data_IF_241947306469
#
_entry.id   IF_241947306469
#
_cell.length_a   1.000
_cell.length_b   1.000
_cell.length_c   1.000
_cell.angle_alpha   90.00
_cell.angle_beta   90.00
_cell.angle_gamma   90.00
#
_symmetry.space_group_name_H-M   'P 1'
#
loop_
_entity.id
_entity.type
_entity.pdbx_description
1 polymer ?
#
# COMPACT_ATOMS: atom_id res chain seq x y z
N UNK A 1 5.99 -12.88 -33.40
CA UNK A 1 6.89 -13.91 -32.33
C UNK A 1 7.36 -12.36 -31.37
N UNK A 2 7.17 -12.50 -30.44
CA UNK A 2 7.86 -11.74 -29.60
C UNK A 2 9.17 -12.01 -29.02
N UNK A 3 10.64 -11.13 -29.71
CA UNK A 3 11.72 -11.49 -29.65
C UNK A 3 12.22 -10.72 -28.30
N UNK A 4 13.45 -11.15 -27.51
CA UNK A 4 13.64 -10.68 -26.36
C UNK A 4 14.03 -11.85 -25.44
N UNK A 5 14.59 -11.22 -24.17
CA UNK A 5 15.44 -11.89 -23.21
C UNK A 5 13.91 -12.93 -22.44
N UNK A 6 12.87 -12.39 -22.43
CA UNK A 6 11.44 -12.76 -21.88
C UNK A 6 10.77 -12.86 -22.77
N UNK A 7 11.14 -13.58 -23.52
CA UNK A 7 10.10 -14.42 -24.73
C UNK A 7 9.31 -15.63 -24.25
N UNK A 8 8.31 -15.55 -24.69
CA UNK A 8 7.33 -16.98 -24.11
C UNK A 8 6.99 -16.90 -22.50
N UNK A 9 7.87 -15.80 -21.76
CA UNK A 9 7.54 -16.08 -20.23
C UNK A 9 6.35 -14.82 -19.80
N UNK A 10 5.70 -15.52 -18.81
CA UNK A 10 4.88 -15.22 -17.94
C UNK A 10 5.21 -14.80 -16.69
N UNK A 11 5.13 -12.96 -16.74
CA UNK A 11 5.74 -12.67 -15.15
C UNK A 11 4.53 -12.07 -14.42
N UNK A 12 4.03 -12.69 -13.17
CA UNK A 12 2.86 -12.32 -12.49
C UNK A 12 3.63 -10.84 -11.32
N UNK A 13 2.68 -9.94 -11.62
CA UNK A 13 3.08 -8.62 -11.20
C UNK A 13 2.14 -8.33 -10.01
N UNK A 14 2.31 -8.34 -8.68
CA UNK A 14 1.31 -8.42 -7.88
C UNK A 14 1.01 -7.34 -7.26
N UNK A 15 1.84 -5.96 -7.34
CA UNK A 15 1.14 -4.80 -7.35
C UNK A 15 0.09 -4.26 -7.49
N UNK A 16 -0.48 -3.17 -6.53
CA UNK A 16 -2.22 -2.60 -6.73
C UNK A 16 -2.24 -2.75 -7.99
N UNK A 17 -2.67 -2.50 -9.06
CA UNK A 17 -3.65 -1.81 -10.53
C UNK A 17 -2.72 -0.78 -10.85
N UNK A 18 -2.93 0.63 -9.93
CA UNK A 18 -2.69 1.21 -10.49
C UNK A 18 -1.24 1.99 -10.64
N UNK A 19 -0.07 1.01 -9.73
CA UNK A 19 0.95 1.41 -9.93
C UNK A 19 1.91 0.00 -10.88
N UNK A 20 1.48 -0.99 -11.15
CA UNK A 20 1.61 -2.12 -12.02
C UNK A 20 2.11 -2.40 -13.51
N UNK A 21 1.23 -0.99 -14.10
CA UNK A 21 1.49 -0.66 -15.05
C UNK A 21 2.91 -0.31 -16.42
N UNK A 22 3.94 0.40 -14.87
CA UNK A 22 5.19 1.03 -15.46
C UNK A 22 6.17 -0.26 -15.08
N UNK A 23 5.88 -1.51 -14.48
CA UNK A 23 6.41 -2.47 -14.43
C UNK A 23 6.29 -4.07 -15.98
N UNK A 24 4.69 -3.36 -15.65
CA UNK A 24 4.11 -4.73 -17.13
C UNK A 24 4.36 -4.14 -18.19
N UNK A 25 4.88 -2.45 -18.64
CA UNK A 25 5.38 -2.59 -19.83
C UNK A 25 6.90 -2.49 -20.03
N UNK A 26 7.56 -2.61 -18.92
CA UNK A 26 9.23 -3.03 -19.11
C UNK A 26 8.96 -4.57 -19.45
N UNK A 27 8.13 -5.29 -18.55
CA UNK A 27 8.29 -6.39 -18.97
C UNK A 27 7.46 -7.04 -20.62
N UNK A 28 6.52 -6.42 -20.92
CA UNK A 28 6.28 -6.63 -22.04
C UNK A 28 7.64 -6.16 -23.25
N UNK A 29 8.23 -5.14 -22.72
CA UNK A 29 9.31 -4.46 -23.59
C UNK A 29 10.43 -5.78 -23.92
N UNK A 30 10.98 -6.60 -22.81
CA UNK A 30 11.65 -7.33 -22.73
C UNK A 30 10.95 -8.60 -23.67
N UNK A 31 9.58 -8.37 -24.32
CA UNK A 31 8.83 -9.66 -24.96
C UNK A 31 8.34 -10.85 -24.24
N UNK A 32 8.34 -10.32 -23.07
CA UNK A 32 7.06 -11.74 -21.90
C UNK A 32 6.37 -10.72 -21.58
N UNK A 33 4.75 -11.62 -20.75
CA UNK A 33 3.48 -11.21 -20.50
C UNK A 33 3.46 -11.03 -19.08
N UNK A 34 2.61 -10.23 -18.81
CA UNK A 34 2.95 -9.77 -17.43
C UNK A 34 1.14 -10.02 -16.99
N UNK A 35 1.35 -10.98 -15.94
CA UNK A 35 0.07 -11.13 -15.44
C UNK A 35 -0.20 -10.39 -14.20
N UNK A 36 -1.29 -9.30 -14.38
CA UNK A 36 -1.29 -8.33 -13.09
C UNK A 36 -2.37 -9.07 -11.89
N UNK A 37 -2.03 -9.50 -11.00
CA UNK A 37 -2.53 -10.24 -9.73
C UNK A 37 -2.29 -9.47 -8.61
N UNK A 38 -2.97 -8.15 -8.20
CA UNK A 38 -3.02 -7.64 -6.84
C UNK A 38 -3.04 -8.28 -5.93
N UNK A 39 -1.88 -8.30 -4.73
CA UNK A 39 -2.55 -9.48 -3.29
C UNK A 39 -2.63 -8.88 -2.66
N UNK A 40 -3.00 -6.94 -2.75
CA UNK A 40 -3.38 -5.95 -1.91
C UNK A 40 -4.66 -5.24 -2.86
N UNK A 41 -5.67 -4.95 -2.08
CA UNK A 41 -6.19 -4.30 -2.28
C UNK A 41 -6.55 -3.34 -2.04
N UNK A 42 -7.16 -1.76 -2.29
CA UNK A 42 -8.06 -1.51 -0.65
C UNK A 42 -9.19 -1.09 -1.54
N UNK A 43 -10.16 -1.17 -0.32
CA UNK A 43 -11.87 -1.51 -0.74
C UNK A 43 -12.19 -0.53 0.73
N UNK A 44 -13.42 0.55 0.31
CA UNK A 44 -14.09 1.18 1.41
C UNK A 44 -13.76 0.31 2.87
N UNK A 45 -14.12 1.25 3.62
CA UNK A 45 -13.91 0.44 5.56
C UNK A 45 -15.45 -0.65 5.18
N UNK A 46 -15.52 -1.16 6.02
CA UNK A 46 -16.85 -2.29 6.08
C UNK A 46 -17.61 -1.55 7.12
N UNK A 47 -17.48 -0.83 8.09
CA UNK A 47 -17.89 -0.04 8.73
C UNK A 47 -17.75 1.33 8.82
N UNK A 48 -18.93 2.24 8.05
CA UNK A 48 -18.65 4.04 8.26
C UNK A 48 -19.00 4.70 9.22
N UNK A 49 -19.72 4.08 10.62
CA UNK A 49 -20.43 4.83 11.16
C UNK A 49 -18.93 5.79 11.87
N UNK A 50 -17.81 5.66 12.33
CA UNK A 50 -16.81 6.29 12.43
C UNK A 50 -16.80 7.44 11.70
N UNK A 51 -16.17 7.07 10.41
CA UNK A 51 -16.23 7.83 9.23
C UNK A 51 -17.54 9.08 9.41
N UNK A 52 -18.82 8.48 8.94
CA UNK A 52 -20.09 9.75 9.04
C UNK A 52 -20.15 10.08 10.28
N UNK A 53 -19.89 9.86 11.50
CA UNK A 53 -19.79 10.78 12.66
C UNK A 53 -18.73 11.79 12.95
N UNK A 54 -17.82 11.14 12.04
CA UNK A 54 -15.99 12.17 12.02
C UNK A 54 -16.72 13.68 10.87
N UNK A 55 -17.55 12.96 9.68
CA UNK A 55 -18.14 14.39 8.80
C UNK A 55 -18.90 14.96 9.61
N UNK A 56 -20.00 14.60 10.70
CA UNK A 56 -20.98 15.40 11.17
C UNK A 56 -20.58 16.12 12.00
N UNK A 57 -19.48 16.09 12.53
CA UNK A 57 -17.95 16.99 13.58
C UNK A 57 -17.55 17.92 13.03
N UNK A 58 -16.85 17.32 11.73
CA UNK A 58 -15.50 17.81 11.63
C UNK A 58 -15.24 19.13 11.73
N UNK A 59 -16.21 20.32 11.98
CA UNK A 59 -15.64 21.23 12.75
C UNK A 59 -15.30 21.75 14.03
N UNK A 60 -15.51 20.09 14.60
CA UNK A 60 -15.27 20.28 16.24
C UNK A 60 -13.26 19.59 16.50
N UNK A 61 -13.23 18.99 15.22
CA UNK A 61 -11.71 19.11 15.04
C UNK A 61 -10.77 20.05 15.10
N UNK A 62 -9.64 19.84 15.48
CA UNK A 62 -8.78 21.38 15.51
C UNK A 62 -7.57 20.74 14.20
N UNK A 63 -7.28 19.57 14.35
CA UNK A 63 -6.51 19.11 13.39
C UNK A 63 -6.73 17.83 12.32
N UNK A 64 -6.77 17.60 11.14
CA UNK A 64 -6.95 16.46 10.92
C UNK A 64 -6.15 15.76 10.01
N UNK A 65 -5.17 14.47 10.51
CA UNK A 65 -4.14 13.78 9.96
C UNK A 65 -4.86 12.66 9.31
N UNK A 66 -4.05 12.88 7.58
CA UNK A 66 -4.02 11.96 6.49
C UNK A 66 -2.59 11.07 5.86
N UNK A 67 -3.31 9.53 6.67
CA UNK A 67 -1.58 8.59 7.00
C UNK A 67 -1.26 8.66 5.55
N UNK A 68 -2.51 8.21 4.67
CA UNK A 68 -2.15 7.78 3.20
C UNK A 68 -3.12 8.53 1.76
N UNK A 69 -2.78 8.43 1.00
CA UNK A 69 -3.63 8.91 -0.40
C UNK A 69 -5.08 8.16 -0.07
N UNK A 70 -4.92 6.80 -0.10
CA UNK A 70 -6.50 6.38 -0.01
C UNK A 70 -6.50 6.41 1.50
N UNK A 71 -6.21 7.02 2.34
CA UNK A 71 -7.15 7.98 3.82
C UNK A 71 -7.94 8.89 2.67
N UNK A 72 -7.33 9.89 1.98
CA UNK A 72 -7.58 11.06 1.41
C UNK A 72 -8.85 10.55 0.39
N UNK A 73 -9.08 9.71 -0.84
CA UNK A 73 -9.60 8.77 -1.51
C UNK A 73 -11.00 8.84 -0.84
N UNK A 74 -10.89 7.69 0.54
CA UNK A 74 -11.91 7.23 1.13
C UNK A 74 -13.00 8.27 1.68
N UNK A 75 -12.44 9.39 2.62
CA UNK A 75 -12.47 10.03 3.59
C UNK A 75 -13.42 11.79 2.97
N UNK A 76 -12.77 12.14 1.87
CA UNK A 76 -13.02 13.03 1.82
C UNK A 76 -14.18 13.27 0.93
N UNK A 77 -14.69 12.11 0.27
CA UNK A 77 -16.18 12.41 -0.59
C UNK A 77 -17.60 12.52 0.87
N UNK A 78 -16.93 11.96 1.74
CA UNK A 78 -18.19 11.70 2.96
C UNK A 78 -17.58 12.98 3.83
N UNK A 79 -16.64 13.39 4.40
CA UNK A 79 -16.36 14.50 4.70
C UNK A 79 -16.85 15.95 4.40
N UNK A 80 -16.77 16.12 3.41
CA UNK A 80 -17.12 17.40 2.50
C UNK A 80 -18.82 17.44 1.45
N UNK A 81 -19.43 16.11 1.65
CA UNK A 81 -20.33 15.55 0.57
C UNK A 81 -21.06 16.92 0.27
N UNK A 82 -21.17 17.68 1.45
CA UNK A 82 -22.13 18.95 2.09
C UNK A 82 -22.11 20.39 1.96
N UNK A 83 -20.24 20.21 2.41
CA UNK A 83 -19.65 21.59 2.69
C UNK A 83 -18.17 21.78 2.30
N UNK A 84 -17.66 23.00 2.41
CA UNK A 84 -16.44 23.04 2.18
C UNK A 84 -15.43 22.51 3.52
N UNK A 85 -14.02 22.50 3.25
CA UNK A 85 -13.40 22.24 4.44
C UNK A 85 -13.08 23.34 4.92
N UNK A 86 -13.22 22.92 6.54
CA UNK A 86 -13.57 23.82 7.78
C UNK A 86 -11.89 24.71 7.81
N UNK A 87 -12.30 26.29 7.54
CA UNK A 87 -11.10 26.89 7.60
C UNK A 87 -10.14 27.21 8.80
N UNK A 88 -10.57 26.70 9.46
CA UNK A 88 -9.80 26.35 11.39
C UNK A 88 -9.19 24.89 11.36
N UNK A 89 -9.65 23.86 10.68
CA UNK A 89 -8.95 22.50 10.55
C UNK A 89 -7.54 22.41 10.10
N UNK A 90 -6.62 22.44 10.22
CA UNK A 90 -5.61 22.03 9.63
C UNK A 90 -5.17 20.76 9.42
N UNK A 91 -5.17 20.55 8.07
CA UNK A 91 -4.67 19.16 7.35
C UNK A 91 -3.45 18.64 7.64
N UNK A 92 -3.10 17.92 7.64
CA UNK A 92 -1.61 17.11 8.00
C UNK A 92 -1.42 16.05 7.14
N UNK A 93 -0.19 15.37 6.53
CA UNK A 93 -0.04 14.45 5.85
C UNK A 93 1.18 13.46 6.11
N UNK A 94 1.12 12.41 6.14
CA UNK A 94 2.56 12.07 6.00
C UNK A 94 3.81 11.58 5.56
N UNK A 95 3.20 12.12 4.34
CA UNK A 95 4.07 12.35 3.08
C UNK A 95 3.33 13.43 1.61
N UNK A 96 4.39 13.55 0.70
CA UNK A 96 4.17 14.42 -0.29
C UNK A 96 3.05 13.73 -1.41
N UNK A 97 3.00 12.67 -1.45
CA UNK A 97 1.68 11.40 -2.20
C UNK A 97 0.77 12.24 -1.25
N UNK A 98 0.30 12.30 -0.36
CA UNK A 98 -0.61 12.47 0.55
C UNK A 98 -1.11 13.94 0.20
N UNK A 99 -0.20 14.45 0.42
CA UNK A 99 -0.55 16.42 0.59
C UNK A 99 -0.77 16.57 -1.09
N UNK A 100 -0.62 16.00 -1.82
CA UNK A 100 -0.92 16.42 -3.48
C UNK A 100 -2.24 15.35 -3.56
N UNK A 101 -2.90 14.57 -3.05
CA UNK A 101 -4.27 14.36 -2.86
C UNK A 101 -5.06 15.24 -2.21
N UNK A 102 -4.54 15.79 -1.11
CA UNK A 102 -5.73 16.59 -0.64
C UNK A 102 -5.72 18.02 -1.50
N UNK A 103 -4.62 18.51 -1.88
CA UNK A 103 -4.28 19.71 -2.85
C UNK A 103 -5.68 19.33 -3.86
N UNK A 104 -6.03 18.39 -4.87
CA UNK A 104 -6.47 17.86 -6.02
C UNK A 104 -7.72 17.78 -5.59
N UNK A 105 -8.21 17.59 -4.18
CA UNK A 105 -9.41 17.64 -3.93
C UNK A 105 -9.46 18.58 -2.89
N UNK A 106 -8.81 19.89 -3.44
CA UNK A 106 -8.96 21.25 -2.94
C UNK A 106 -9.27 21.48 -1.15
N UNK A 107 -8.53 20.88 -0.52
CA UNK A 107 -7.94 21.27 1.17
C UNK A 107 -6.70 21.50 1.15
N UNK A 108 -6.56 22.75 0.98
CA UNK A 108 -5.44 24.35 1.26
C UNK A 108 -4.92 23.27 2.40
N UNK A 109 -3.62 24.32 2.22
CA UNK A 109 -2.31 24.57 3.55
C UNK A 109 -2.20 23.36 4.51
N UNK A 110 -2.52 21.89 3.79
CA UNK A 110 -1.48 21.11 4.40
C UNK A 110 -0.18 20.59 4.64
N UNK A 111 0.01 20.51 5.73
CA UNK A 111 1.46 20.66 6.65
C UNK A 111 1.96 19.37 6.71
N UNK A 112 3.43 18.80 5.92
CA UNK A 112 3.82 17.42 6.00
C UNK A 112 4.97 17.64 6.74
N UNK A 113 5.55 16.63 7.06
CA UNK A 113 7.31 16.48 7.24
C UNK A 113 8.20 16.70 5.83
N UNK A 114 9.22 17.24 5.94
CA UNK A 114 10.40 17.88 5.00
C UNK A 114 11.20 16.39 4.75
N UNK A 115 11.36 15.43 5.63
CA UNK A 115 12.45 14.66 5.11
C UNK A 115 11.88 13.36 5.53
N UNK A 116 11.33 13.13 6.84
CA UNK A 116 10.78 11.70 7.17
C UNK A 116 9.62 11.78 7.18
N UNK A 117 8.91 10.65 6.27
CA UNK A 117 7.43 10.99 5.62
C UNK A 117 7.22 9.42 6.42
N UNK A 118 6.94 9.14 7.73
CA UNK A 118 6.17 8.17 8.69
C UNK A 118 5.66 9.13 9.84
N UNK A 119 5.36 8.24 10.53
CA UNK A 119 4.76 8.99 11.75
C UNK A 119 5.11 9.59 12.99
N UNK A 120 7.01 9.22 13.03
CA UNK A 120 7.75 9.81 13.78
C UNK A 120 7.91 10.99 13.30
N UNK A 121 8.18 11.53 11.82
CA UNK A 121 8.62 12.73 11.04
C UNK A 121 7.84 13.16 11.36
N UNK A 122 6.25 12.92 11.51
CA UNK A 122 4.95 13.70 11.33
C UNK A 122 4.68 14.15 12.83
N UNK A 123 5.09 13.00 13.79
CA UNK A 123 4.94 13.50 15.08
C UNK A 123 6.15 14.98 15.81
N UNK A 124 7.58 15.04 14.85
CA UNK A 124 8.55 16.10 15.17
C UNK A 124 7.51 17.28 14.76
N UNK A 125 6.86 17.53 13.91
CA UNK A 125 6.18 18.79 13.29
C UNK A 125 5.78 19.82 14.05
N UNK A 126 6.35 20.92 14.69
CA UNK A 126 6.20 22.06 15.82
C UNK A 126 4.50 22.10 16.33
N UNK A 127 3.53 21.90 15.33
CA UNK A 127 2.21 21.43 16.13
C UNK A 127 1.91 20.43 16.49
N UNK A 128 2.49 19.32 16.28
CA UNK A 128 2.18 18.27 17.20
C UNK A 128 2.79 18.22 18.42
N UNK A 129 3.30 19.08 18.57
CA UNK A 129 4.42 19.12 19.92
C UNK A 129 3.12 19.21 21.57
N UNK A 130 3.29 18.54 22.79
CA UNK A 130 1.99 18.70 23.52
C UNK A 130 1.29 20.08 24.04
N UNK A 131 2.34 21.52 23.60
CA UNK A 131 1.98 22.51 24.17
C UNK A 131 0.94 22.94 23.60
N UNK A 132 1.02 22.08 22.12
CA UNK A 132 0.07 22.81 20.94
C UNK A 132 -1.42 22.07 20.79
N UNK A 133 -1.12 20.13 21.24
CA UNK A 133 -2.87 19.57 21.00
C UNK A 133 -2.59 19.13 22.14
N UNK A 134 -2.37 19.55 23.38
CA UNK A 134 -2.89 19.38 24.81
C UNK A 134 -4.18 20.05 24.67
N UNK A 135 -5.69 19.16 25.09
CA UNK A 135 -6.87 19.80 25.02
C UNK A 135 -7.71 19.50 23.67
N UNK A 136 -6.95 19.57 22.03
CA UNK A 136 -7.79 19.53 21.19
C UNK A 136 -7.72 18.59 20.72
N UNK A 137 -9.01 18.61 19.91
CA UNK A 137 -9.53 17.20 18.93
C UNK A 137 -8.61 16.98 17.55
N UNK A 138 -7.97 15.51 17.30
CA UNK A 138 -7.40 15.33 16.31
C UNK A 138 -8.32 14.19 15.84
N UNK A 139 -8.46 14.46 14.58
CA UNK A 139 -8.95 12.88 13.59
C UNK A 139 -7.88 12.65 12.58
N UNK A 140 -7.79 11.47 13.05
CA UNK A 140 -6.90 10.71 12.26
C UNK A 140 -7.59 9.49 11.17
N UNK A 141 -7.20 10.07 9.57
CA UNK A 141 -8.45 9.11 8.97
C UNK A 141 -7.02 8.11 8.23
N UNK A 142 -7.76 6.82 8.54
CA UNK A 142 -6.77 5.67 8.00
C UNK A 142 -7.08 4.35 8.00
N UNK A 143 -6.01 3.58 7.27
CA UNK A 143 -7.04 2.15 7.02
C UNK A 143 -6.96 1.37 8.11
N UNK A 144 -7.79 0.08 8.33
CA UNK A 144 -7.85 -0.79 8.77
C UNK A 144 -6.38 -1.42 9.65
N UNK A 145 -6.35 -1.87 10.55
CA UNK A 145 -4.84 -1.60 11.16
C UNK A 145 -3.63 -0.86 11.19
N UNK A 146 -2.64 -0.79 11.48
CA UNK A 146 -1.32 -0.09 10.90
C UNK A 146 -0.75 0.25 12.45
N UNK A 147 0.49 1.30 12.14
CA UNK A 147 1.04 1.86 13.40
C UNK A 147 0.19 2.37 14.52
N UNK A 148 -0.16 2.08 15.53
CA UNK A 148 -0.92 2.89 17.07
C UNK A 148 0.12 4.57 17.27
N UNK A 149 1.60 4.19 17.25
CA UNK A 149 2.42 5.08 17.37
C UNK A 149 2.01 6.69 17.39
N UNK A 150 1.74 7.00 16.50
CA UNK A 150 0.88 8.51 16.13
C UNK A 150 -0.36 8.47 17.17
N UNK A 151 -1.04 7.91 17.30
CA UNK A 151 -2.36 7.77 18.01
C UNK A 151 -1.70 7.99 19.44
N UNK A 152 -1.40 6.93 20.05
CA UNK A 152 -0.52 7.36 21.62
C UNK A 152 0.11 8.31 21.92
N UNK A 153 1.28 8.66 20.97
CA UNK A 153 1.88 9.74 20.84
C UNK A 153 1.14 10.89 21.36
N UNK A 154 0.54 11.20 20.36
CA UNK A 154 -1.02 12.46 20.19
C UNK A 154 -1.38 12.61 21.86
N UNK A 155 -2.34 11.10 22.49
CA UNK A 155 -3.14 11.16 23.55
C UNK A 155 -1.76 11.61 24.65
N UNK A 156 -0.71 10.72 24.51
CA UNK A 156 0.15 11.13 25.67
C UNK A 156 0.70 12.81 25.97
N UNK A 157 0.21 13.64 24.52
CA UNK A 157 0.87 14.56 24.73
C UNK A 157 -0.48 15.98 24.69
N UNK A 158 -1.89 14.99 25.56
CA UNK A 158 -2.67 15.38 25.81
C UNK A 158 -4.31 15.81 24.86
N UNK A 159 -3.43 15.12 23.78
CA UNK A 159 -4.61 15.66 22.94
C UNK A 159 -6.10 14.49 22.56
N UNK A 160 -7.36 14.89 22.21
CA UNK A 160 -8.43 14.23 22.42
C UNK A 160 -7.96 13.30 20.86
N UNK A 161 -8.10 12.15 20.53
CA UNK A 161 -7.81 11.92 19.46
C UNK A 161 -8.81 10.89 18.95
N UNK A 162 -9.27 10.94 17.52
CA UNK A 162 -10.11 9.86 16.74
C UNK A 162 -9.87 9.35 16.18
N UNK A 163 -9.34 7.56 15.91
CA UNK A 163 -9.04 7.17 14.93
C UNK A 163 -10.29 7.09 13.74
N UNK A 164 -10.16 7.26 12.55
CA UNK A 164 -11.77 6.95 11.64
C UNK A 164 -10.58 5.99 10.82
N UNK A 165 -10.99 5.12 10.64
CA UNK A 165 -10.79 4.16 9.68
C UNK A 165 -11.62 4.46 8.33
N UNK A 166 -10.89 4.55 7.39
CA UNK A 166 -11.77 5.12 6.14
C UNK A 166 -11.36 3.98 4.88
N UNK A 167 -10.66 3.35 4.85
CA UNK A 167 -10.26 2.07 4.34
C UNK A 167 -9.78 0.49 4.43
N UNK A 168 -10.31 -0.47 3.88
CA UNK A 168 -9.40 -1.72 4.31
C UNK A 168 -8.46 -2.39 3.22
N UNK A 169 -7.53 -3.06 4.00
CA UNK A 169 -6.71 -3.76 2.87
C UNK A 169 -7.42 -5.01 3.19
N UNK A 170 -6.90 -5.74 1.93
CA UNK A 170 -7.38 -7.21 1.92
C UNK A 170 -6.62 -7.68 0.90
N UNK A 171 -6.76 -9.28 0.55
CA UNK A 171 -6.00 -10.15 -0.37
C UNK A 171 -7.28 -9.69 -0.95
N UNK A 172 -6.88 -10.44 -2.32
CA UNK A 172 -7.39 -10.63 -3.69
C UNK A 172 -9.03 -11.28 -3.76
N UNK A 173 -10.16 -10.06 -4.07
CA UNK A 173 -11.28 -10.50 -3.84
C UNK A 173 -11.77 -11.78 -4.85
N UNK A 174 -11.18 -11.87 -5.88
CA UNK A 174 -11.26 -12.67 -6.55
C UNK A 174 -11.07 -14.56 -5.85
N UNK A 175 -9.86 -14.40 -5.12
CA UNK A 175 -9.63 -15.48 -4.78
C UNK A 175 -8.24 -15.69 -5.23
N UNK A 176 -7.47 -17.09 -5.79
CA UNK A 176 -6.28 -17.44 -5.99
C UNK A 176 -6.48 -18.06 -7.33
N UNK A 177 -7.95 -18.40 -8.13
CA UNK A 177 -8.05 -19.26 -8.62
C UNK A 177 -7.13 -19.19 -9.74
N UNK A 178 -6.87 -18.12 -10.27
CA UNK A 178 -6.59 -17.70 -11.52
C UNK A 178 -5.42 -17.92 -11.59
N UNK A 179 -4.18 -17.56 -10.49
CA UNK A 179 -2.84 -17.79 -10.62
C UNK A 179 -2.89 -19.75 -10.39
N UNK A 180 -3.57 -20.73 -9.90
CA UNK A 180 -3.75 -22.05 -9.81
C UNK A 180 -3.78 -22.51 -10.81
N UNK A 181 -4.96 -21.73 -12.04
CA UNK A 181 -4.97 -22.06 -13.54
C UNK A 181 -4.13 -21.95 -14.46
N UNK A 182 -3.36 -20.75 -14.30
CA UNK A 182 -2.04 -20.41 -14.84
C UNK A 182 -0.87 -21.14 -14.62
N UNK A 183 -0.83 -21.70 -13.02
CA UNK A 183 0.47 -22.90 -12.72
C UNK A 183 -0.38 -23.95 -13.34
N UNK A 184 -1.26 -24.36 -13.18
CA UNK A 184 -1.81 -25.78 -13.74
C UNK A 184 -1.45 -26.13 -15.68
N UNK A 185 -1.36 -25.15 -16.19
CA UNK A 185 -1.13 -24.93 -17.85
C UNK A 185 -0.08 -24.45 -18.07
N UNK A 186 0.82 -24.62 -16.95
CA UNK A 186 2.32 -24.03 -17.25
C UNK A 186 2.36 -22.62 -18.18
N UNK A 187 2.09 -21.33 -17.67
CA UNK A 187 1.34 -20.15 -17.96
C UNK A 187 2.25 -19.41 -17.07
N UNK A 188 2.74 -19.84 -15.86
CA UNK A 188 3.45 -18.96 -14.81
C UNK A 188 4.96 -19.15 -14.90
N UNK A 189 5.76 -18.60 -15.03
CA UNK A 189 7.13 -18.68 -14.95
C UNK A 189 7.81 -17.87 -13.72
N UNK A 190 7.29 -16.79 -13.24
CA UNK A 190 7.66 -16.22 -12.09
C UNK A 190 7.09 -15.20 -11.64
N UNK A 191 6.88 -15.25 -10.14
CA UNK A 191 5.70 -13.95 -9.56
C UNK A 191 7.00 -12.68 -9.22
N UNK A 192 6.84 -11.16 -9.19
CA UNK A 192 7.52 -9.77 -9.07
C UNK A 192 6.59 -9.91 -7.21
N UNK A 193 6.97 -9.40 -5.82
CA UNK A 193 6.35 -9.30 -4.87
C UNK A 193 7.54 -8.31 -4.51
N UNK A 194 6.76 -6.80 -4.37
CA UNK A 194 7.18 -5.76 -3.57
C UNK A 194 6.71 -5.68 -2.17
N UNK A 195 5.97 -5.85 -1.08
CA UNK A 195 5.40 -6.22 -0.39
C UNK A 195 5.35 -6.82 0.58
N UNK A 196 5.77 -7.36 1.44
CA UNK A 196 6.05 -8.03 2.62
C UNK A 196 4.59 -8.49 3.49
N UNK A 197 3.28 -7.57 3.41
CA UNK A 197 2.26 -7.95 3.49
C UNK A 197 1.25 -8.66 2.55
N UNK A 198 1.81 -8.06 1.19
CA UNK A 198 1.69 -8.95 0.24
C UNK A 198 2.04 -10.34 -0.23
N UNK A 199 2.94 -11.02 0.42
CA UNK A 199 3.69 -12.33 -0.01
C UNK A 199 3.43 -12.80 1.46
N UNK A 200 2.43 -12.40 2.73
CA UNK A 200 1.76 -13.22 3.47
C UNK A 200 0.52 -13.44 3.18
N UNK A 201 -0.54 -12.72 2.63
CA UNK A 201 -1.52 -12.73 1.47
C UNK A 201 -2.13 -13.34 0.43
N UNK A 202 -0.40 -13.76 0.08
CA UNK A 202 -0.12 -15.02 -0.99
C UNK A 202 -0.13 -16.10 -0.19
N UNK A 203 0.66 -16.60 0.56
CA UNK A 203 1.13 -17.57 1.23
C UNK A 203 -0.18 -17.90 1.91
N UNK A 204 -0.58 -17.33 2.69
CA UNK A 204 -1.87 -17.70 3.66
C UNK A 204 -3.63 -18.21 2.62
N UNK A 205 -3.75 -17.16 1.36
CA UNK A 205 -4.62 -17.69 0.69
C UNK A 205 -4.34 -18.64 -0.07
N UNK A 206 -3.35 -19.12 -0.49
CA UNK A 206 -3.25 -20.44 -1.06
C UNK A 206 -3.74 -21.23 -0.64
N UNK A 207 -3.88 -22.78 -1.45
CA UNK A 207 -3.81 -23.94 -1.02
C UNK A 207 -2.73 -24.92 -1.08
N UNK A 208 -2.96 -25.97 -0.53
CA UNK A 208 -1.66 -26.99 -0.15
C UNK A 208 -0.76 -26.99 -1.77
N UNK A 209 -1.99 -26.98 -2.79
CA UNK A 209 -1.41 -27.32 -4.09
C UNK A 209 -0.60 -26.29 -4.47
N UNK A 210 -1.62 -25.26 -4.39
CA UNK A 210 -1.17 -23.40 -4.87
C UNK A 210 0.68 -23.18 -3.89
N UNK A 211 0.26 -23.71 -3.15
CA UNK A 211 1.72 -23.26 -2.06
C UNK A 211 3.10 -24.35 -2.40
N UNK A 212 2.74 -25.34 -2.71
CA UNK A 212 3.65 -26.14 -3.59
C UNK A 212 4.03 -25.71 -5.45
N UNK A 213 3.33 -25.09 -6.10
CA UNK A 213 3.94 -24.41 -6.99
C UNK A 213 4.42 -23.12 -6.71
N UNK A 214 4.15 -22.54 -6.19
CA UNK A 214 5.15 -21.36 -5.29
C UNK A 214 6.42 -21.60 -4.70
N UNK A 215 6.68 -22.72 -4.17
CA UNK A 215 8.00 -23.21 -3.53
C UNK A 215 8.61 -23.18 -5.12
N UNK A 216 8.58 -23.73 -6.03
CA UNK A 216 8.58 -24.17 -7.24
C UNK A 216 9.06 -22.95 -8.18
N UNK A 217 8.68 -21.85 -8.01
CA UNK A 217 8.12 -20.63 -8.74
C UNK A 217 9.47 -20.02 -8.34
N UNK A 218 10.66 -18.91 -9.25
CA UNK A 218 10.88 -18.04 -8.90
C UNK A 218 10.23 -16.49 -8.79
N UNK A 219 10.75 -16.48 -7.27
CA UNK A 219 10.24 -14.96 -6.37
C UNK A 219 11.07 -13.62 -6.17
N UNK A 220 10.84 -12.94 -7.53
CA UNK A 220 11.78 -11.57 -7.67
C UNK A 220 10.73 -11.04 -6.38
N UNK A 221 11.75 -10.07 -5.60
CA UNK A 221 11.98 -9.25 -4.76
C UNK A 221 13.08 -8.33 -4.72
N UNK A 222 12.46 -6.63 -4.65
CA UNK A 222 13.21 -5.13 -4.39
C UNK A 222 13.95 -5.38 -3.21
N UNK A 223 13.64 -6.20 -2.44
CA UNK A 223 14.13 -5.72 -0.31
C UNK A 223 14.52 -7.07 0.33
N UNK A 224 15.69 -6.99 0.71
CA UNK A 224 15.83 -8.16 1.81
C UNK A 224 15.29 -8.57 2.87
N UNK A 225 14.60 -7.54 3.15
CA UNK A 225 13.33 -7.92 4.04
C UNK A 225 12.02 -8.32 3.25
N UNK A 226 12.05 -8.26 2.39
CA UNK A 226 11.13 -9.20 1.79
C UNK A 226 11.25 -10.53 1.60
N UNK A 227 12.94 -10.61 0.95
CA UNK A 227 13.19 -11.94 0.77
C UNK A 227 13.83 -12.84 1.66
N UNK A 228 13.71 -11.88 3.21
CA UNK A 228 13.81 -13.04 4.61
C UNK A 228 12.80 -13.59 4.89
N UNK A 229 11.66 -12.53 4.75
CA UNK A 229 10.19 -13.09 4.78
C UNK A 229 9.72 -14.77 4.36
N UNK A 230 10.28 -14.58 2.59
CA UNK A 230 9.88 -15.53 1.90
C UNK A 230 10.71 -16.72 2.54
N UNK A 231 11.94 -16.78 2.62
CA UNK A 231 12.63 -17.73 2.92
C UNK A 231 11.93 -18.52 4.81
N UNK A 232 11.62 -17.42 5.51
CA UNK A 232 11.14 -18.28 6.78
C UNK A 232 9.84 -18.39 6.61
N UNK A 233 9.26 -18.48 5.10
CA UNK A 233 8.03 -19.28 4.69
C UNK A 233 8.28 -20.20 3.77
N UNK A 234 9.27 -20.90 3.79
CA UNK A 234 9.84 -21.84 3.27
C UNK A 234 10.26 -21.87 2.12
N UNK A 235 9.98 -20.34 0.90
CA UNK A 235 10.10 -20.01 -0.53
C UNK A 235 11.59 -19.79 -0.90
N UNK A 236 12.67 -21.15 -1.43
CA UNK A 236 13.35 -21.52 -1.68
C UNK A 236 13.91 -20.45 -2.91
N UNK A 237 13.25 -20.09 -3.89
CA UNK A 237 13.82 -19.87 -5.44
C UNK A 237 13.67 -18.36 -5.41
N UNK A 238 14.20 -17.34 -3.95
CA UNK A 238 14.45 -16.13 -4.08
C UNK A 238 14.84 -15.27 -4.44
N UNK A 239 14.70 -14.68 -5.20
CA UNK A 239 15.99 -13.79 -6.53
C UNK A 239 15.58 -11.99 -6.05
N UNK A 240 16.73 -12.12 -5.20
CA UNK A 240 16.99 -10.19 -4.69
C UNK A 240 17.70 -9.18 -5.64
N UNK A 241 16.63 -8.64 -5.87
CA UNK A 241 16.96 -7.57 -7.30
C UNK A 241 17.21 -6.34 -6.23
N UNK A 242 18.10 -5.40 -7.53
CA UNK A 242 17.70 -3.59 -6.88
C UNK A 242 16.10 -3.13 -6.75
N UNK A 243 16.33 -2.29 -5.97
CA UNK A 243 15.35 -1.34 -5.70
C UNK A 243 14.42 -1.17 -7.33
N UNK A 244 13.27 -0.56 -6.89
CA UNK A 244 12.51 -0.34 -8.15
C UNK A 244 12.13 -0.73 -8.89
N UNK A 245 11.44 -0.51 -10.00
CA UNK A 245 11.15 -1.11 -11.48
C UNK A 245 12.18 -1.78 -12.24
N UNK A 246 13.42 -0.57 -12.39
CA UNK A 246 14.70 -1.07 -12.77
C UNK A 246 15.13 -1.95 -12.45
N UNK A 247 15.17 -2.51 -11.12
CA UNK A 247 15.93 -3.37 -10.51
C UNK A 247 15.52 -4.40 -10.67
N UNK A 248 14.10 -4.64 -10.32
CA UNK A 248 13.32 -5.95 -11.46
C UNK A 248 13.40 -5.99 -12.42
N UNK A 249 13.46 -5.24 -13.57
CA UNK A 249 13.33 -6.02 -15.10
C UNK A 249 14.69 -6.01 -15.12
N UNK A 250 15.89 -5.84 -14.34
CA UNK A 250 16.90 -6.11 -14.35
C UNK A 250 17.12 -7.47 -14.58
N UNK A 251 16.62 -7.59 -12.84
CA UNK A 251 16.95 -9.32 -12.54
C UNK A 251 16.31 -10.09 -12.89
N UNK A 252 14.86 -9.54 -13.49
CA UNK A 252 14.10 -10.56 -14.51
C UNK A 252 14.79 -10.54 -16.09
N UNK A 253 15.26 -10.14 -16.58
CA UNK A 253 16.26 -10.37 -17.84
C UNK A 253 17.76 -11.36 -17.81
N UNK A 254 18.12 -10.32 -16.17
CA UNK A 254 19.59 -11.52 -16.30
C UNK A 254 19.21 -12.59 -15.69
N UNK A 255 18.10 -13.55 -15.57
CA UNK A 255 17.58 -14.55 -14.86
C UNK A 255 17.59 -15.96 -15.90
N UNK A 256 18.14 -17.31 -15.40
CA UNK A 256 18.88 -18.14 -15.91
C UNK A 256 17.57 -18.88 -16.30
N UNK A 257 16.56 -18.68 -17.28
CA UNK A 257 15.23 -19.54 -17.46
C UNK A 257 15.18 -20.85 -18.18
N UNK A 258 16.30 -20.94 -18.19
CA UNK A 258 16.62 -22.74 -18.37
C UNK A 258 17.43 -23.61 -17.51
N UNK A 259 17.23 -23.25 -16.25
CA UNK A 259 17.58 -23.88 -14.56
C UNK A 259 16.41 -24.62 -14.16
#
# INVERSE_FOLDING_TARGET
>A
MTTGPLAGRTIVVTRPRAQAAPLAKMIAAGGGNALLFPLLEIAPAGDTAALTSAAERLADYSLAVFVSPNAVAHALPLLLADRPWPAHLQPLAVGPGTVRALAEEGVPNCLAPADRFDSEGLLALPELVAERVAGRRVAIFRGDGGRELLAETLRERGAIVDCITCYRRSGPAAGFDQLLDAWRDGRLDAIVVSSSEGLRYLVDGLSAEGRDFLRQTPLFVPHERIAGIARELGLNRVELTEAADSGLIQGLLAYNWSA
#
